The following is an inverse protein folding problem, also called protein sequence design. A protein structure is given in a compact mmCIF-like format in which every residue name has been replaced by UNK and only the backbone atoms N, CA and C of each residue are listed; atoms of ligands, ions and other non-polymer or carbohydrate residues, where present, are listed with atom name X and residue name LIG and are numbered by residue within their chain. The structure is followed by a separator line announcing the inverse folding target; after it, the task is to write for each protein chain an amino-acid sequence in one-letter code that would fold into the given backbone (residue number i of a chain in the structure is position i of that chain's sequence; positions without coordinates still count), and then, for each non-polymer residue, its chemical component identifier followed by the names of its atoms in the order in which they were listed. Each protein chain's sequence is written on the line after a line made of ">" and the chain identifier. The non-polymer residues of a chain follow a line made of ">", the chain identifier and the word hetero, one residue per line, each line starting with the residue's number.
data_IF_028125603134
#
_entry.id   IF_028125603134
#
_cell.length_a   1.000
_cell.length_b   1.000
_cell.length_c   1.000
_cell.angle_alpha   90.00
_cell.angle_beta   90.00
_cell.angle_gamma   90.00
#
_symmetry.space_group_name_H-M   'P 1'
#
loop_
_entity.id
_entity.type
_entity.pdbx_description
1 polymer ?
#
# COMPACT_ATOMS: atom_id res chain seq x y z
N UNK A 1 -18.48 -60.53 21.80
CA UNK A 1 -19.40 -59.37 22.35
C UNK A 1 -18.33 -58.96 23.44
N UNK A 2 -17.19 -58.90 24.24
CA UNK A 2 -16.85 -58.45 24.89
C UNK A 2 -15.48 -57.58 24.47
N UNK A 3 -14.85 -57.94 23.29
CA UNK A 3 -13.58 -57.63 22.62
C UNK A 3 -14.09 -56.31 21.45
N UNK A 4 -15.41 -56.74 20.81
CA UNK A 4 -16.49 -55.32 20.40
C UNK A 4 -16.34 -54.08 20.92
N UNK A 5 -16.66 -54.48 22.27
CA UNK A 5 -17.07 -53.03 22.59
C UNK A 5 -15.59 -52.38 23.55
N UNK A 6 -14.72 -52.86 23.91
CA UNK A 6 -13.28 -52.29 23.93
C UNK A 6 -12.69 -51.76 22.65
N UNK A 7 -12.54 -52.42 21.30
CA UNK A 7 -12.90 -51.90 20.57
C UNK A 7 -13.63 -50.59 19.66
N UNK A 8 -14.94 -50.30 19.99
CA UNK A 8 -16.19 -49.22 20.16
C UNK A 8 -14.98 -47.75 20.96
N UNK A 9 -15.06 -48.25 22.13
CA UNK A 9 -14.55 -47.66 23.77
C UNK A 9 -13.46 -47.09 22.97
N UNK A 10 -12.08 -47.78 22.75
CA UNK A 10 -10.76 -46.94 22.19
C UNK A 10 -11.35 -46.07 20.75
N UNK A 11 -12.04 -46.73 19.62
CA UNK A 11 -12.23 -45.76 18.73
C UNK A 11 -12.95 -44.14 18.98
N UNK A 12 -14.05 -44.38 20.13
CA UNK A 12 -15.08 -43.13 20.74
C UNK A 12 -13.87 -42.42 21.11
N UNK A 13 -12.71 -42.69 22.20
CA UNK A 13 -11.73 -42.41 22.83
C UNK A 13 -10.84 -41.78 21.93
N UNK A 14 -10.25 -41.93 20.75
CA UNK A 14 -9.58 -41.76 19.88
C UNK A 14 -10.42 -40.39 18.83
N UNK A 15 -11.76 -40.37 18.67
CA UNK A 15 -12.39 -39.50 18.11
C UNK A 15 -12.90 -38.22 18.86
N UNK A 16 -12.61 -38.66 20.34
CA UNK A 16 -13.02 -37.06 21.31
C UNK A 16 -11.21 -36.82 21.48
N UNK A 17 -10.61 -37.29 21.14
CA UNK A 17 -9.07 -36.77 21.57
C UNK A 17 -8.91 -36.02 20.26
N UNK A 18 -9.19 -36.67 19.54
CA UNK A 18 -9.25 -35.51 18.18
C UNK A 18 -9.64 -34.21 18.18
N UNK A 19 -10.97 -34.26 18.65
CA UNK A 19 -11.98 -33.30 18.51
C UNK A 19 -10.91 -32.35 19.25
N UNK A 20 -10.74 -32.77 20.44
CA UNK A 20 -10.07 -31.74 21.55
C UNK A 20 -8.95 -31.14 20.96
N UNK A 21 -7.91 -32.24 20.06
CA UNK A 21 -6.58 -31.26 19.66
C UNK A 21 -7.24 -30.03 18.79
N UNK A 22 -8.10 -30.51 17.81
CA UNK A 22 -9.00 -29.62 16.26
C UNK A 22 -9.09 -28.11 17.47
N UNK A 23 -10.35 -28.55 18.56
CA UNK A 23 -10.72 -27.16 19.22
C UNK A 23 -10.02 -26.49 20.08
N UNK A 24 -8.52 -26.86 20.03
CA UNK A 24 -7.37 -26.29 20.75
C UNK A 24 -6.70 -25.17 19.86
N UNK A 25 -6.88 -25.52 18.49
CA UNK A 25 -5.96 -25.14 17.66
C UNK A 25 -6.68 -23.65 17.29
N UNK A 26 -8.13 -23.38 17.93
CA UNK A 26 -8.80 -21.79 17.91
C UNK A 26 -8.18 -20.92 18.93
N UNK A 27 -7.01 -20.61 18.81
CA UNK A 27 -6.06 -19.19 19.55
C UNK A 27 -7.47 -17.99 19.32
N UNK A 28 -8.14 -17.46 19.94
CA UNK A 28 -8.63 -16.22 20.26
C UNK A 28 -7.79 -15.14 20.23
N UNK A 29 -7.40 -14.52 19.27
CA UNK A 29 -5.57 -13.18 19.35
C UNK A 29 -6.80 -12.18 20.09
N UNK A 30 -6.31 -11.96 21.42
CA UNK A 30 -6.68 -11.09 22.21
C UNK A 30 -6.04 -9.51 21.59
N UNK A 31 -6.58 -8.69 21.27
CA UNK A 31 -6.17 -7.74 20.81
C UNK A 31 -6.28 -6.47 21.72
N UNK A 32 -5.34 -5.58 22.12
CA UNK A 32 -5.83 -4.59 23.64
C UNK A 32 -6.69 -3.48 22.81
N UNK A 33 -7.42 -2.94 23.69
CA UNK A 33 -8.80 -1.68 23.53
C UNK A 33 -7.95 -0.58 23.33
N UNK A 34 -8.07 0.17 22.14
CA UNK A 34 -7.05 1.24 21.89
C UNK A 34 -8.39 2.34 22.24
N UNK A 35 -8.19 2.96 23.28
CA UNK A 35 -9.21 4.49 23.85
C UNK A 35 -8.75 5.33 22.36
N UNK A 36 -9.91 5.73 22.23
CA UNK A 36 -9.68 7.22 21.11
C UNK A 36 -8.64 6.94 20.04
N UNK A 37 -9.12 5.81 19.11
CA UNK A 37 -7.75 5.69 18.39
C UNK A 37 -7.90 6.60 16.99
N UNK A 38 -6.98 6.74 16.50
CA UNK A 38 -6.85 7.42 15.13
C UNK A 38 -6.19 6.16 14.22
N UNK A 39 -6.27 6.16 12.89
CA UNK A 39 -6.00 5.15 12.22
C UNK A 39 -5.04 5.31 11.17
N UNK A 40 -3.80 4.43 11.31
CA UNK A 40 -2.50 4.71 10.13
C UNK A 40 -2.26 3.65 9.75
N UNK A 41 -2.04 4.04 8.29
CA UNK A 41 -0.72 3.27 7.30
C UNK A 41 0.48 3.40 7.19
N UNK A 42 1.89 3.05 7.37
CA UNK A 42 2.85 3.59 7.12
C UNK A 42 3.83 2.62 6.12
N UNK A 43 4.43 3.27 5.25
CA UNK A 43 5.09 2.75 4.03
C UNK A 43 6.92 3.48 4.10
N UNK A 44 7.69 2.39 4.02
CA UNK A 44 8.93 2.43 3.84
C UNK A 44 9.22 2.76 2.19
N UNK A 45 9.24 3.75 2.37
CA UNK A 45 9.55 4.80 0.61
C UNK A 45 11.30 4.41 0.30
N UNK A 46 11.75 4.09 1.06
CA UNK A 46 13.18 4.34 0.71
C UNK A 46 14.01 3.52 -0.29
N UNK A 47 14.45 4.20 -1.02
CA UNK A 47 15.07 3.30 -2.21
C UNK A 47 15.98 3.70 -2.49
N UNK A 48 17.18 2.34 -2.31
CA UNK A 48 18.01 1.82 -2.17
C UNK A 48 19.13 1.35 -2.84
N UNK A 49 19.99 1.20 -3.95
CA UNK A 49 20.73 0.87 -4.81
C UNK A 49 22.20 0.26 -3.84
N UNK A 50 22.68 -0.31 -4.04
CA UNK A 50 24.01 -0.95 -3.22
C UNK A 50 24.62 -0.52 -4.58
N UNK A 51 25.84 0.37 -3.96
CA UNK A 51 27.00 0.94 -5.35
C UNK A 51 28.45 0.92 -3.93
N UNK A 52 29.45 0.71 -4.63
CA UNK A 52 30.75 0.41 -4.22
C UNK A 52 30.76 1.52 -3.26
N UNK A 53 30.30 2.92 -3.69
CA UNK A 53 30.48 3.89 -2.79
C UNK A 53 29.48 4.30 -0.99
N UNK A 54 28.72 3.09 -1.76
CA UNK A 54 27.82 3.37 -0.50
C UNK A 54 27.15 2.07 0.08
N UNK A 55 27.88 1.40 -0.04
CA UNK A 55 27.93 0.02 0.55
C UNK A 55 27.76 -0.45 2.02
N UNK A 56 28.58 0.77 2.85
CA UNK A 56 28.54 0.88 4.57
C UNK A 56 27.31 1.62 4.68
N UNK A 57 26.62 2.53 3.81
CA UNK A 57 25.47 2.64 4.62
C UNK A 57 24.19 2.29 4.31
N UNK A 58 23.44 2.57 5.85
CA UNK A 58 22.46 2.64 6.24
C UNK A 58 21.02 1.36 5.38
N UNK A 59 21.18 0.37 5.53
CA UNK A 59 19.93 -0.18 4.33
C UNK A 59 18.81 0.36 4.97
N UNK A 60 17.65 0.10 3.58
CA UNK A 60 16.35 0.85 3.96
C UNK A 60 15.40 -0.64 4.47
N UNK A 61 16.14 -1.18 5.75
CA UNK A 61 15.22 -2.23 6.72
C UNK A 61 15.31 -1.53 7.94
N UNK A 62 13.39 -1.28 8.28
CA UNK A 62 13.49 -0.35 9.27
C UNK A 62 13.11 -0.58 10.34
N UNK A 63 12.97 -0.78 11.66
CA UNK A 63 12.24 -0.40 13.17
C UNK A 63 11.68 0.48 13.01
N UNK A 64 10.13 0.57 13.34
CA UNK A 64 9.30 1.58 13.49
C UNK A 64 9.16 1.83 15.13
N UNK A 65 9.00 3.04 15.60
CA UNK A 65 8.61 3.01 17.24
C UNK A 65 8.07 4.12 17.49
N UNK A 66 6.86 3.66 18.18
CA UNK A 66 5.83 4.74 18.62
C UNK A 66 5.64 5.19 20.27
N UNK A 67 6.48 5.91 20.89
CA UNK A 67 6.53 6.94 21.81
C UNK A 67 7.68 5.44 22.41
N UNK A 68 8.85 5.80 22.14
CA UNK A 68 10.39 5.11 22.32
C UNK A 68 10.60 5.40 23.81
N UNK A 69 10.72 4.58 24.69
CA UNK A 69 11.76 4.47 26.18
C UNK A 69 13.24 4.76 25.74
N UNK A 70 13.75 5.78 25.99
CA UNK A 70 15.38 5.65 25.72
C UNK A 70 16.07 5.36 27.00
N UNK A 71 16.98 4.57 26.64
CA UNK A 71 18.13 4.41 28.06
C UNK A 71 19.19 5.71 28.35
N UNK A 72 19.74 6.14 29.42
CA UNK A 72 20.78 7.19 29.77
C UNK A 72 21.51 7.11 29.17
N UNK A 73 22.26 6.20 27.52
CA UNK A 73 23.05 6.39 26.31
C UNK A 73 21.60 6.89 25.11
N UNK A 74 20.62 7.00 25.31
CA UNK A 74 19.87 7.72 24.31
C UNK A 74 19.43 6.72 23.83
N UNK A 75 19.73 5.07 23.72
CA UNK A 75 19.34 3.51 23.20
C UNK A 75 17.88 3.04 23.44
N UNK A 76 16.87 3.00 22.24
CA UNK A 76 15.97 2.63 22.31
C UNK A 76 15.69 1.29 22.94
N UNK A 77 15.04 1.05 24.12
CA UNK A 77 15.00 -0.02 24.75
C UNK A 77 13.33 -0.55 25.07
N UNK A 78 12.52 0.20 24.90
CA UNK A 78 11.28 -0.30 24.51
C UNK A 78 10.36 1.05 23.81
N UNK A 79 9.66 0.26 23.73
CA UNK A 79 8.46 1.59 22.94
C UNK A 79 6.89 0.88 23.46
N UNK A 80 5.45 1.96 22.81
CA UNK A 80 4.18 1.70 23.18
C UNK A 80 4.09 0.66 22.22
N UNK A 81 4.60 0.99 20.96
CA UNK A 81 4.14 0.61 19.70
C UNK A 81 5.54 -0.31 18.73
N UNK A 82 5.90 -0.85 18.59
CA UNK A 82 7.16 -1.32 18.34
C UNK A 82 6.47 -2.55 16.89
N UNK A 83 6.81 -1.92 15.76
CA UNK A 83 6.73 -2.73 14.41
C UNK A 83 8.23 -2.76 13.77
N UNK A 84 8.47 -3.53 13.93
CA UNK A 84 10.21 -4.42 13.28
C UNK A 84 10.28 -5.01 11.75
N UNK A 85 11.08 -5.06 11.01
CA UNK A 85 11.66 -5.80 9.76
C UNK A 85 10.00 -5.38 9.26
N UNK A 86 9.96 -3.91 9.20
CA UNK A 86 9.50 -2.87 8.08
C UNK A 86 10.79 -2.84 7.14
N UNK A 87 10.18 -3.48 5.73
CA UNK A 87 11.05 -3.87 4.06
C UNK A 87 10.44 -2.57 3.57
N UNK A 88 11.02 -2.49 2.09
CA UNK A 88 10.78 -1.59 1.24
C UNK A 88 9.10 -1.53 0.90
N UNK A 89 7.92 -0.97 0.59
CA UNK A 89 7.13 -1.00 0.19
C UNK A 89 7.04 -1.96 -1.17
N UNK A 90 5.47 -2.57 -1.61
CA UNK A 90 5.31 -3.24 -2.59
C UNK A 90 4.97 -2.37 -3.33
N UNK A 91 4.84 -2.53 -4.95
CA UNK A 91 4.39 -1.79 -5.86
C UNK A 91 2.28 -1.70 -6.08
N UNK A 92 1.87 -2.40 -5.71
CA UNK A 92 0.28 -2.68 -4.84
C UNK A 92 0.46 -2.40 -3.55
N UNK A 93 -0.43 -1.86 -2.57
CA UNK A 93 -1.08 -2.22 -1.45
C UNK A 93 -2.43 -2.02 -1.37
N UNK A 94 -2.83 -3.81 -1.29
CA UNK A 94 -3.71 -4.18 -1.78
C UNK A 94 -4.76 -3.56 0.09
N UNK A 95 -6.54 -3.66 -0.11
CA UNK A 95 -7.12 -3.56 0.36
C UNK A 95 -7.16 -4.45 2.66
N UNK A 96 -7.44 -5.61 1.78
CA UNK A 96 -7.10 -6.13 2.67
C UNK A 96 -5.67 -6.78 2.93
N UNK A 97 -4.88 -6.89 4.18
CA UNK A 97 -3.83 -7.15 4.41
C UNK A 97 -3.54 -8.76 4.38
N UNK A 98 -3.21 -9.73 3.71
CA UNK A 98 -3.83 -11.04 4.22
C UNK A 98 -3.54 -11.93 5.07
N UNK A 99 -4.93 -11.73 5.71
CA UNK A 99 -5.36 -12.14 7.36
C UNK A 99 -4.68 -13.38 8.03
N UNK A 100 -4.02 -14.46 6.95
CA UNK A 100 -3.37 -15.41 7.58
C UNK A 100 -1.73 -15.41 7.09
N UNK A 101 -1.30 -14.23 6.50
CA UNK A 101 0.08 -14.24 6.34
C UNK A 101 0.91 -13.89 7.46
N UNK A 102 1.98 -14.87 7.59
CA UNK A 102 3.04 -14.86 8.41
C UNK A 102 4.46 -14.32 8.40
N UNK A 103 4.42 -13.66 7.50
CA UNK A 103 5.88 -13.06 6.85
C UNK A 103 6.23 -12.38 7.83
N UNK A 104 7.73 -12.60 7.78
CA UNK A 104 8.59 -12.20 8.98
C UNK A 104 8.82 -10.44 8.31
N UNK A 105 8.96 -10.57 7.20
CA UNK A 105 9.83 -8.67 6.73
C UNK A 105 8.34 -8.15 6.12
N UNK A 106 7.55 -7.07 6.95
CA UNK A 106 6.78 -6.66 6.58
C UNK A 106 7.11 -5.38 5.64
N UNK A 107 5.64 -5.33 4.41
CA UNK A 107 5.55 -4.10 3.09
C UNK A 107 5.01 -2.60 3.51
N UNK A 108 4.29 -2.76 4.97
CA UNK A 108 3.50 -1.49 5.36
C UNK A 108 3.21 -1.95 6.85
N UNK A 109 3.30 -1.50 7.68
CA UNK A 109 2.18 -1.15 9.04
C UNK A 109 0.82 -1.03 8.64
N UNK A 110 -0.34 -1.59 9.18
CA UNK A 110 0.11 -2.60 10.40
C UNK A 110 0.07 -4.20 9.68
N UNK A 111 0.61 -4.32 8.15
CA UNK A 111 0.84 -5.47 7.64
C UNK A 111 0.09 -6.71 8.37
N UNK A 112 0.55 -8.05 8.36
CA UNK A 112 0.39 -8.87 8.99
C UNK A 112 0.83 -9.27 11.06
N UNK A 113 1.19 -7.83 11.45
CA UNK A 113 1.64 -7.47 12.73
C UNK A 113 -0.03 -7.86 13.28
N UNK A 114 0.22 -8.25 14.51
CA UNK A 114 -1.00 -8.64 15.40
C UNK A 114 -1.30 -7.21 16.58
N UNK A 115 -1.76 -6.48 15.35
CA UNK A 115 -1.93 -5.09 15.98
C UNK A 115 -3.25 -4.95 15.58
N UNK A 116 -4.87 -3.74 16.88
CA UNK A 116 -6.02 -3.76 16.52
C UNK A 116 -5.87 -2.93 15.20
N UNK A 117 -6.75 -3.38 14.20
CA UNK A 117 -6.88 -2.41 12.77
C UNK A 117 -8.43 -1.78 12.85
N UNK A 118 -8.37 -1.06 11.78
CA UNK A 118 -9.27 -0.08 11.81
C UNK A 118 -10.57 -0.51 11.53
N UNK A 119 -11.89 -0.34 12.00
CA UNK A 119 -13.31 -0.15 11.48
C UNK A 119 -13.71 -0.16 10.38
N UNK A 120 -14.75 -0.28 9.92
CA UNK A 120 -15.46 0.03 8.76
C UNK A 120 -15.93 1.55 9.11
N UNK A 121 -15.73 2.50 8.67
CA UNK A 121 -15.83 4.10 8.23
C UNK A 121 -16.49 4.40 7.33
N UNK A 122 -18.15 4.88 7.64
CA UNK A 122 -18.56 5.50 6.57
C UNK A 122 -18.52 4.68 5.07
N UNK A 123 -18.78 3.31 5.57
CA UNK A 123 -18.58 2.21 4.50
C UNK A 123 -17.20 2.17 4.05
N UNK A 124 -16.43 2.64 4.20
CA UNK A 124 -14.82 2.56 3.64
C UNK A 124 -14.00 0.67 4.43
N UNK A 125 -13.56 0.04 4.35
CA UNK A 125 -12.82 -1.16 5.17
C UNK A 125 -11.48 -0.42 5.53
N UNK A 126 -11.27 -0.39 6.50
CA UNK A 126 -9.81 0.30 6.92
C UNK A 126 -8.87 -0.98 7.65
N UNK A 127 -9.37 -2.03 7.79
CA UNK A 127 -8.66 -2.95 8.19
C UNK A 127 -7.17 -3.41 7.45
N UNK A 128 -6.71 -2.72 6.86
CA UNK A 128 -5.56 -2.19 6.19
C UNK A 128 -4.71 -1.06 7.52
N UNK A 129 -5.36 -0.39 8.06
CA UNK A 129 -4.45 0.86 9.10
C UNK A 129 -4.56 0.56 10.47
N UNK A 130 -3.49 0.41 11.08
CA UNK A 130 -3.78 0.11 12.32
C UNK A 130 -4.46 1.28 13.36
N UNK A 131 -4.50 1.17 14.79
CA UNK A 131 -5.54 1.61 15.66
C UNK A 131 -4.39 2.33 16.56
N UNK A 132 -3.87 3.51 16.41
CA UNK A 132 -2.98 3.93 17.38
C UNK A 132 -3.62 4.90 18.08
N UNK A 133 -2.95 4.90 19.23
CA UNK A 133 -3.71 6.65 20.57
C UNK A 133 -3.62 7.55 19.82
N UNK A 134 -5.11 8.50 20.06
CA UNK A 134 -4.45 10.25 19.30
C UNK A 134 -4.21 10.82 20.32
N UNK A 135 -3.68 11.99 19.98
CA UNK A 135 -2.16 12.54 20.34
C UNK A 135 -1.26 12.67 20.14
N UNK A 136 -0.53 13.86 20.72
CA UNK A 136 0.95 13.63 20.49
C UNK A 136 1.57 12.68 20.59
N UNK A 137 2.50 12.09 19.52
CA UNK A 137 3.10 10.48 19.53
C UNK A 137 4.60 11.34 19.37
N UNK A 138 6.15 10.66 19.54
CA UNK A 138 7.10 10.24 19.19
C UNK A 138 7.55 9.27 18.20
N UNK A 139 7.87 9.57 17.12
CA UNK A 139 8.19 8.46 16.24
C UNK A 139 9.80 8.44 16.07
N UNK A 140 9.81 6.95 16.08
CA UNK A 140 11.34 7.04 15.33
C UNK A 140 11.23 5.91 14.63
N UNK A 141 12.23 6.39 13.47
CA UNK A 141 12.48 4.78 12.40
C UNK A 141 13.76 4.69 12.43
N UNK A 142 14.26 3.47 12.73
CA UNK A 142 15.78 3.08 12.85
C UNK A 142 16.04 2.02 11.48
N UNK A 143 16.83 2.28 11.18
CA UNK A 143 17.64 1.26 10.38
C UNK A 143 18.40 0.32 11.01
N UNK A 144 18.02 -0.90 10.66
CA UNK A 144 18.24 -2.30 11.64
C UNK A 144 19.41 -2.79 10.46
N UNK A 145 20.38 -3.72 10.76
CA UNK A 145 20.54 -4.85 9.92
C UNK A 145 19.15 -5.93 9.40
N UNK A 146 19.40 -6.85 8.09
CA UNK A 146 18.81 -7.34 7.61
C UNK A 146 19.36 -9.03 8.67
N UNK A 147 18.07 -9.35 9.61
CA UNK A 147 17.97 -10.25 10.65
C UNK A 147 16.95 -10.61 10.77
N UNK A 148 16.67 -11.46 11.60
CA UNK A 148 15.84 -12.44 12.20
C UNK A 148 15.84 -11.70 13.66
N UNK A 149 16.79 -11.35 13.95
CA UNK A 149 16.53 -11.22 15.77
C UNK A 149 15.44 -10.21 15.74
N UNK A 150 14.69 -9.96 17.04
CA UNK A 150 14.19 -8.94 17.65
C UNK A 150 14.93 -7.87 17.79
N UNK A 151 13.91 -6.87 17.33
CA UNK A 151 14.89 -5.35 17.58
C UNK A 151 15.83 -5.05 18.64
N UNK A 152 14.82 -5.45 19.96
CA UNK A 152 15.89 -5.37 21.27
C UNK A 152 16.67 -6.06 21.64
N UNK A 153 16.79 -7.22 20.58
CA UNK A 153 18.09 -8.00 20.95
C UNK A 153 19.11 -7.92 20.05
N UNK A 154 18.98 -6.88 19.08
CA UNK A 154 19.90 -6.45 18.51
C UNK A 154 21.38 -5.80 19.20
N UNK A 155 22.56 -6.13 19.26
CA UNK A 155 23.50 -5.14 19.95
C UNK A 155 23.61 -3.37 19.73
N UNK A 156 23.87 -3.12 20.82
CA UNK A 156 23.82 -1.41 21.03
C UNK A 156 24.05 -0.68 19.52
N UNK A 157 24.74 -0.81 19.26
CA UNK A 157 25.54 -0.03 17.60
C UNK A 157 24.66 -0.68 16.45
N UNK A 158 23.73 -1.41 16.47
CA UNK A 158 22.93 -1.98 15.67
C UNK A 158 21.34 -0.90 15.79
N UNK A 159 21.30 -0.65 17.22
CA UNK A 159 20.10 0.24 17.68
C UNK A 159 20.13 2.06 17.42
N UNK A 160 21.48 2.46 17.06
CA UNK A 160 21.68 3.74 16.75
C UNK A 160 21.19 3.96 15.72
N UNK A 161 20.74 3.45 14.42
CA UNK A 161 21.08 4.11 12.99
C UNK A 161 19.46 5.07 12.82
N UNK A 162 18.77 5.77 13.77
CA UNK A 162 17.71 6.56 13.86
C UNK A 162 17.67 7.39 12.58
N UNK A 163 17.04 7.31 11.34
CA UNK A 163 16.96 8.02 10.37
C UNK A 163 15.73 8.93 10.09
N UNK A 164 15.02 9.00 11.62
CA UNK A 164 14.00 9.70 11.30
C UNK A 164 13.21 9.69 13.08
N UNK A 165 13.22 11.03 14.00
CA UNK A 165 12.87 11.33 15.26
C UNK A 165 11.69 12.65 15.02
N UNK A 166 11.14 12.13 15.46
CA UNK A 166 9.91 13.63 15.19
C UNK A 166 8.56 13.14 15.98
N UNK A 167 8.01 14.46 16.35
CA UNK A 167 6.78 13.79 17.18
C UNK A 167 5.92 14.63 16.19
N UNK A 168 4.65 13.65 16.16
CA UNK A 168 3.60 13.39 15.29
C UNK A 168 1.40 13.98 16.26
N UNK A 169 1.46 15.01 15.62
CA UNK A 169 -0.01 14.75 16.56
C UNK A 169 -1.14 14.43 15.80
N UNK A 170 -1.80 13.12 16.25
CA UNK A 170 -2.76 12.36 15.52
C UNK A 170 -3.80 12.16 16.39
N UNK A 171 -5.40 13.17 15.24
CA UNK A 171 -6.57 13.58 15.88
C UNK A 171 -7.42 12.18 15.98
N UNK A 172 -8.43 11.88 17.28
CA UNK A 172 -9.24 10.79 17.26
C UNK A 172 -9.71 10.85 16.29
N UNK A 173 -10.33 9.71 15.44
CA UNK A 173 -11.19 9.19 14.14
C UNK A 173 -10.58 9.50 13.20
N UNK A 174 -9.01 10.23 13.01
CA UNK A 174 -8.63 10.54 11.58
C UNK A 174 -8.19 9.28 10.94
N UNK A 175 -7.83 9.45 9.73
CA UNK A 175 -6.96 8.79 9.21
C UNK A 175 -5.90 9.33 8.63
N UNK A 176 -4.80 8.16 8.48
CA UNK A 176 -3.64 8.64 8.09
C UNK A 176 -2.63 7.80 7.41
N UNK A 177 -2.17 8.25 6.50
CA UNK A 177 -0.95 7.34 5.23
C UNK A 177 0.08 8.24 5.48
N UNK A 178 1.08 7.23 6.13
CA UNK A 178 2.43 8.11 6.28
C UNK A 178 3.69 7.60 5.74
N UNK A 179 4.42 7.81 5.51
CA UNK A 179 5.62 7.83 4.10
C UNK A 179 6.60 7.99 4.54
N UNK A 180 7.70 7.12 4.82
CA UNK A 180 9.53 7.37 5.15
C UNK A 180 9.96 7.92 4.36
N UNK A 181 10.55 8.21 3.27
CA UNK A 181 11.30 8.93 2.17
C UNK A 181 12.59 9.60 2.20
N UNK A 182 13.10 9.69 0.80
CA UNK A 182 14.26 10.88 0.62
C UNK A 182 13.81 12.08 0.14
N UNK A 183 14.04 13.10 1.21
CA UNK A 183 13.58 15.12 0.93
C UNK A 183 14.16 14.88 -0.06
N UNK A 184 15.74 14.85 -0.02
CA UNK A 184 16.12 15.62 -1.23
C UNK A 184 17.74 14.60 -1.53
N UNK A 185 17.62 14.88 -2.86
CA UNK A 185 18.94 14.12 -2.97
C UNK A 185 20.25 14.30 -3.08
N UNK A 186 20.40 15.81 -2.68
CA UNK A 186 21.67 16.74 -2.63
C UNK A 186 22.02 16.48 -0.72
N UNK A 187 21.05 16.59 -0.10
CA UNK A 187 21.60 16.27 1.24
C UNK A 187 21.26 14.88 1.75
N UNK A 188 20.49 14.20 0.93
CA UNK A 188 20.17 12.48 1.61
C UNK A 188 19.77 12.61 2.59
N UNK A 189 18.75 13.68 3.23
CA UNK A 189 18.09 13.59 4.51
C UNK A 189 16.83 12.43 4.46
N UNK A 190 16.85 11.41 5.12
CA UNK A 190 15.19 11.14 5.35
C UNK A 190 14.44 11.76 6.27
N UNK A 191 12.90 11.57 6.05
CA UNK A 191 12.26 12.06 6.59
C UNK A 191 10.80 11.47 6.19
N UNK A 192 9.88 12.06 7.39
CA UNK A 192 8.37 11.49 7.31
C UNK A 192 7.51 12.18 6.19
N UNK A 193 6.57 11.84 5.83
CA UNK A 193 5.38 12.70 4.80
C UNK A 193 4.29 11.72 6.29
N UNK A 194 3.52 12.68 6.54
CA UNK A 194 2.16 12.07 7.01
C UNK A 194 0.77 13.13 6.41
N UNK A 195 0.07 12.18 5.95
CA UNK A 195 -1.15 12.95 5.15
C UNK A 195 -2.56 12.67 5.87
N UNK A 196 -3.11 13.54 6.29
CA UNK A 196 -4.75 13.44 6.79
C UNK A 196 -5.38 12.74 5.63
N UNK A 197 -6.01 11.51 6.05
CA UNK A 197 -6.42 11.26 4.64
C UNK A 197 -8.64 12.26 4.88
N UNK A 198 -8.66 12.12 3.32
CA UNK A 198 -10.34 12.97 3.66
C UNK A 198 -11.72 11.87 3.05
N UNK A 199 -11.07 10.54 2.60
CA UNK A 199 -12.24 9.44 1.61
C UNK A 199 -13.42 9.13 1.95
N UNK A 200 -13.05 9.13 3.44
CA UNK A 200 -14.46 9.17 4.41
C UNK A 200 -14.96 10.04 4.95
N UNK A 201 -14.98 11.42 4.55
CA UNK A 201 -15.42 12.94 4.31
C UNK A 201 -16.17 13.73 3.02
N UNK A 202 -15.97 12.82 2.14
CA UNK A 202 -16.03 13.84 0.85
C UNK A 202 -17.47 12.43 0.02
N UNK A 203 -18.19 12.77 -0.94
CA UNK A 203 -19.40 11.99 -1.41
C UNK A 203 -18.48 11.55 -2.62
N UNK A 204 -18.25 10.17 -2.69
CA UNK A 204 -17.95 9.12 -3.59
C UNK A 204 -18.57 8.71 -4.39
N UNK A 205 -19.12 8.81 -5.82
CA UNK A 205 -20.16 7.79 -6.47
C UNK A 205 -19.43 6.17 -6.57
N UNK A 206 -20.66 5.26 -5.73
CA UNK A 206 -20.26 3.67 -6.78
C UNK A 206 -20.44 3.54 -7.94
N UNK A 207 -20.36 4.40 -8.93
CA UNK A 207 -20.11 4.00 -10.15
C UNK A 207 -19.31 4.84 -11.27
N UNK A 208 -17.69 5.34 -9.72
CA UNK A 208 -17.03 6.08 -10.30
C UNK A 208 -15.51 5.32 -9.69
N UNK A 209 -14.61 5.12 -10.11
CA UNK A 209 -13.30 5.24 -9.38
C UNK A 209 -12.43 6.18 -9.43
N UNK A 210 -12.17 6.45 -8.19
CA UNK A 210 -11.44 7.69 -7.76
C UNK A 210 -9.97 7.37 -7.60
N UNK A 211 -8.85 8.08 -8.03
CA UNK A 211 -7.89 8.17 -7.69
C UNK A 211 -6.90 10.12 -7.43
N UNK A 212 -6.29 10.14 -6.77
CA UNK A 212 -5.19 11.27 -6.29
C UNK A 212 -3.87 10.68 -6.82
N UNK A 213 -3.06 11.73 -7.14
CA UNK A 213 -1.52 11.39 -7.90
C UNK A 213 -0.93 12.38 -6.78
N UNK A 214 0.29 11.81 -6.55
CA UNK A 214 1.25 12.34 -5.76
C UNK A 214 2.96 12.06 -6.79
N UNK A 215 3.70 13.37 -6.97
CA UNK A 215 4.63 13.27 -7.33
C UNK A 215 5.79 13.30 -5.78
N UNK A 216 5.81 12.38 -5.17
CA UNK A 216 6.87 12.67 -4.04
C UNK A 216 8.29 12.55 -3.91
N UNK A 217 8.49 12.55 -5.03
CA UNK A 217 9.83 12.91 -5.30
C UNK A 217 10.99 13.55 -4.69
N UNK A 218 12.30 13.00 -4.16
CA UNK A 218 13.54 14.12 -3.51
C UNK A 218 13.02 14.97 -4.58
N UNK A 219 13.50 16.29 -3.88
CA UNK A 219 14.21 17.02 -4.24
C UNK A 219 15.59 17.28 -5.15
N UNK A 220 15.38 17.63 -6.24
CA UNK A 220 16.49 17.56 -7.35
C UNK A 220 16.38 15.86 -8.20
N UNK A 221 15.98 15.22 -7.71
CA UNK A 221 15.48 13.66 -8.30
C UNK A 221 16.33 13.95 -9.91
N UNK A 222 14.78 14.63 -10.30
CA UNK A 222 14.87 14.53 -11.96
C UNK A 222 16.02 15.18 -12.48
N UNK A 223 16.60 16.24 -12.00
CA UNK A 223 17.69 16.96 -12.18
C UNK A 223 19.32 16.47 -12.34
N UNK A 224 19.09 15.15 -11.06
CA UNK A 224 20.34 14.53 -10.76
C UNK A 224 19.92 12.86 -12.06
N UNK A 225 18.99 12.57 -12.32
CA UNK A 225 18.80 10.98 -12.82
C UNK A 225 19.62 10.73 -13.57
N UNK A 226 20.69 10.38 -13.88
CA UNK A 226 21.10 8.90 -15.06
C UNK A 226 20.41 8.68 -15.77
N UNK A 227 20.12 8.84 -16.92
CA UNK A 227 19.32 7.98 -18.21
C UNK A 227 20.39 6.99 -18.78
N UNK A 228 20.44 5.78 -18.40
CA UNK A 228 20.42 4.50 -18.79
C UNK A 228 19.33 3.53 -19.66
N UNK A 229 19.99 2.57 -20.06
CA UNK A 229 19.12 1.57 -20.72
C UNK A 229 18.60 0.80 -20.14
N UNK A 230 18.59 0.69 -18.49
CA UNK A 230 18.24 0.04 -17.67
C UNK A 230 17.01 0.37 -17.39
N UNK A 231 16.82 1.40 -17.32
CA UNK A 231 16.13 2.22 -15.94
C UNK A 231 15.07 3.25 -17.31
N UNK A 232 14.57 3.15 -18.48
CA UNK A 232 13.79 3.90 -19.16
C UNK A 232 12.84 4.46 -18.96
N UNK A 233 12.67 5.37 -18.90
CA UNK A 233 11.11 6.45 -18.59
C UNK A 233 10.26 5.97 -17.11
N UNK A 234 11.62 5.31 -16.25
CA UNK A 234 11.58 5.42 -14.96
C UNK A 234 11.36 7.01 -13.82
N UNK A 235 12.16 7.48 -14.40
CA UNK A 235 12.25 9.23 -14.14
C UNK A 235 11.23 9.82 -14.59
N UNK A 236 10.05 10.83 -13.78
CA UNK A 236 9.36 11.86 -14.01
C UNK A 236 10.29 12.96 -13.92
N UNK A 237 9.66 14.24 -14.56
CA UNK A 237 9.71 15.50 -14.21
C UNK A 237 8.88 16.34 -12.94
N UNK A 238 9.38 16.96 -12.25
CA UNK A 238 8.78 17.90 -11.46
C UNK A 238 7.15 18.22 -11.99
N UNK A 239 6.75 18.42 -12.62
CA UNK A 239 5.53 18.59 -12.88
C UNK A 239 5.06 17.73 -14.68
N UNK A 240 4.08 17.35 -13.92
CA UNK A 240 3.60 16.13 -15.71
C UNK A 240 1.80 16.24 -15.29
N UNK A 241 1.65 15.86 -16.44
CA UNK A 241 -0.05 15.75 -16.70
C UNK A 241 0.03 14.14 -16.63
N UNK A 242 -0.92 14.12 -16.76
CA UNK A 242 -2.12 12.60 -16.46
C UNK A 242 -2.80 11.96 -17.68
N UNK A 243 -2.95 11.34 -18.19
CA UNK A 243 -3.95 10.37 -19.11
C UNK A 243 -4.24 9.45 -18.38
N UNK A 244 -5.40 9.03 -19.22
CA UNK A 244 -5.79 7.51 -18.87
C UNK A 244 -6.35 6.81 -20.25
N UNK A 245 -5.83 5.72 -20.23
CA UNK A 245 -6.91 4.64 -21.30
C UNK A 245 -7.59 3.51 -21.16
N UNK A 246 -8.83 3.06 -20.87
CA UNK A 246 -9.55 2.17 -20.74
C UNK A 246 -9.79 1.20 -21.27
N UNK A 247 -9.57 0.12 -21.06
CA UNK A 247 -9.41 -1.26 -22.40
C UNK A 247 -10.48 -2.15 -21.63
N UNK A 248 -11.74 -2.51 -22.78
CA UNK A 248 -12.11 -3.81 -22.79
C UNK A 248 -11.48 -5.15 -23.17
N UNK A 249 -11.98 -6.48 -23.15
CA UNK A 249 -11.80 -7.56 -23.36
C UNK A 249 -11.05 -7.42 -24.94
N UNK A 250 -9.86 -8.36 -25.22
CA UNK A 250 -9.07 -8.54 -26.37
C UNK A 250 -8.33 -7.44 -26.35
N UNK A 251 -7.89 -6.57 -24.98
CA UNK A 251 -7.09 -5.21 -25.87
C UNK A 251 -7.78 -4.12 -26.18
N UNK A 252 -9.24 -3.98 -26.17
CA UNK A 252 -9.77 -3.11 -27.12
C UNK A 252 -10.13 -1.96 -26.47
N UNK A 253 -9.35 -0.42 -27.13
CA UNK A 253 -9.90 0.70 -26.05
C UNK A 253 -10.76 0.96 -26.43
N UNK A 254 -11.58 1.41 -25.39
CA UNK A 254 -13.32 1.73 -24.99
C UNK A 254 -13.35 3.39 -25.62
N UNK A 255 -13.81 3.63 -26.61
CA UNK A 255 -14.04 5.01 -27.20
C UNK A 255 -14.88 5.84 -26.46
N UNK A 256 -14.19 7.21 -26.26
CA UNK A 256 -14.46 8.17 -25.60
C UNK A 256 -13.55 8.17 -24.14
N UNK A 257 -12.83 7.08 -24.00
CA UNK A 257 -12.07 6.96 -23.09
C UNK A 257 -10.29 6.34 -23.54
N UNK A 258 -10.04 6.79 -24.00
CA UNK A 258 -8.38 6.91 -24.72
C UNK A 258 -7.62 8.20 -24.76
N UNK A 259 -6.92 7.67 -24.15
CA UNK A 259 -5.80 9.02 -23.48
C UNK A 259 -6.69 10.56 -23.30
N UNK A 260 -7.37 10.21 -22.17
CA UNK A 260 -8.54 10.88 -21.64
C UNK A 260 -7.78 11.73 -20.93
N UNK A 261 -7.25 12.96 -20.46
CA UNK A 261 -6.82 14.04 -19.53
C UNK A 261 -7.58 13.88 -18.12
N UNK A 262 -6.74 13.53 -17.23
CA UNK A 262 -7.38 13.52 -15.69
C UNK A 262 -7.10 14.63 -14.76
N UNK A 263 -5.66 14.91 -15.02
CA UNK A 263 -5.23 15.56 -13.63
C UNK A 263 -3.20 16.21 -13.94
N UNK A 264 -3.54 17.53 -13.55
CA UNK A 264 -2.18 17.53 -13.39
C UNK A 264 -1.45 17.26 -12.22
N UNK A 265 0.20 17.21 -11.84
CA UNK A 265 0.54 16.76 -10.89
C UNK A 265 1.94 17.18 -11.00
N UNK A 266 2.70 18.11 -9.65
CA UNK A 266 3.57 18.77 -9.27
C UNK A 266 3.89 18.24 -8.19
N UNK A 267 5.59 17.75 -8.59
CA UNK A 267 6.32 17.97 -7.00
C UNK A 267 6.51 18.44 -5.98
N UNK A 268 5.77 17.46 -4.65
CA UNK A 268 5.65 17.95 -3.42
C UNK A 268 5.76 17.36 -2.59
N UNK A 269 6.38 17.37 -1.57
CA UNK A 269 6.11 16.70 -0.36
C UNK A 269 5.58 17.38 1.03
N UNK A 270 4.64 18.44 0.37
CA UNK A 270 3.73 18.89 1.62
C UNK A 270 3.17 18.07 2.45
N UNK A 271 2.40 17.69 3.09
CA UNK A 271 1.22 16.82 3.88
C UNK A 271 0.08 17.00 3.51
N UNK A 272 0.02 17.37 2.02
CA UNK A 272 -1.62 17.78 1.78
C UNK A 272 -2.73 16.62 1.33
N UNK A 273 -3.80 16.35 1.14
CA UNK A 273 -4.29 15.52 0.13
C UNK A 273 -4.90 16.30 -1.19
N UNK A 274 -4.38 15.60 -2.52
CA UNK A 274 -4.31 16.04 -3.71
C UNK A 274 -5.93 15.52 -3.97
N UNK A 275 -6.47 16.58 -4.56
CA UNK A 275 -8.29 15.91 -5.33
C UNK A 275 -8.05 14.63 -6.13
N UNK A 276 -9.17 14.36 -5.89
CA UNK A 276 -9.25 13.06 -6.50
C UNK A 276 -10.03 13.48 -7.50
N UNK A 277 -9.39 12.44 -9.13
CA UNK A 277 -9.72 12.38 -10.22
C UNK A 277 -10.70 11.40 -10.46
N UNK A 278 -11.37 10.71 -11.68
CA UNK A 278 -12.42 9.31 -11.55
C UNK A 278 -12.27 9.05 -13.48
N UNK A 279 -12.47 8.24 -12.65
CA UNK A 279 -13.39 7.34 -14.34
C UNK A 279 -14.50 6.40 -13.81
N UNK A 280 -15.23 5.84 -15.21
CA UNK A 280 -16.21 5.75 -14.42
C UNK A 280 -15.66 4.05 -14.33
N UNK A 281 -16.46 3.21 -13.40
CA UNK A 281 -16.45 1.56 -13.10
C UNK A 281 -17.18 0.51 -14.39
N UNK A 282 -18.03 1.22 -15.50
CA UNK A 282 -18.47 0.41 -16.03
C UNK A 282 -18.06 1.43 -17.33
N UNK A 283 -17.56 1.55 -18.06
CA UNK A 283 -17.04 2.50 -19.37
C UNK A 283 -17.93 1.79 -20.42
N UNK A 284 -17.53 0.46 -20.30
CA UNK A 284 -18.57 0.09 -21.66
C UNK A 284 -20.16 -0.44 -21.29
N UNK A 285 -20.58 0.38 -22.08
CA UNK A 285 -22.38 0.61 -22.66
C UNK A 285 -22.15 -1.01 -22.90
N UNK A 286 -22.32 -1.47 -23.37
CA UNK A 286 -22.76 -3.00 -23.87
C UNK A 286 -22.78 -4.06 -22.42
N UNK A 287 -21.94 -3.59 -21.65
CA UNK A 287 -21.75 -4.48 -20.72
C UNK A 287 -22.96 -4.84 -19.66
N UNK A 288 -23.13 -5.88 -18.92
CA UNK A 288 -23.69 -5.81 -18.30
C UNK A 288 -23.96 -5.16 -16.63
N UNK A 289 -23.26 -4.23 -17.06
CA UNK A 289 -22.59 -3.43 -15.50
C UNK A 289 -22.98 -4.01 -13.79
N UNK A 290 -22.46 -5.46 -14.08
CA UNK A 290 -22.01 -6.66 -12.81
C UNK A 290 -20.76 -6.47 -12.47
N UNK A 291 -19.84 -7.13 -13.90
CA UNK A 291 -18.64 -7.30 -13.56
C UNK A 291 -17.60 -6.75 -14.96
N UNK A 292 -16.61 -5.93 -14.71
CA UNK A 292 -15.76 -5.40 -14.84
C UNK A 292 -14.24 -5.33 -14.81
N UNK A 293 -14.26 -6.63 -14.05
CA UNK A 293 -12.68 -7.49 -13.36
C UNK A 293 -11.61 -7.95 -14.43
N UNK A 294 -12.26 -7.77 -15.79
CA UNK A 294 -11.13 -7.63 -16.85
C UNK A 294 -11.01 -6.85 -17.51
N UNK A 295 -11.36 -5.59 -17.14
CA UNK A 295 -10.93 -4.08 -17.81
C UNK A 295 -9.79 -3.34 -17.28
N UNK A 296 -8.56 -3.30 -18.22
CA UNK A 296 -7.54 -2.76 -18.37
C UNK A 296 -7.45 -1.57 -18.07
N UNK A 297 -6.44 -0.87 -17.08
CA UNK A 297 -6.46 0.86 -16.89
C UNK A 297 -4.85 1.25 -17.20
N UNK A 298 -4.59 1.46 -18.30
CA UNK A 298 -3.73 2.32 -18.92
C UNK A 298 -3.42 3.41 -18.44
N UNK A 299 -2.38 4.24 -17.58
CA UNK A 299 -2.45 5.82 -17.18
C UNK A 299 -0.81 6.25 -18.26
N UNK A 300 -0.62 7.15 -18.71
CA UNK A 300 0.26 7.73 -19.15
C UNK A 300 0.48 9.27 -18.59
N UNK A 301 2.14 9.12 -18.21
CA UNK A 301 2.37 10.51 -17.51
C UNK A 301 3.10 11.09 -18.03
N UNK A 302 2.90 12.36 -18.50
CA UNK A 302 3.66 13.18 -19.56
C UNK A 302 3.74 14.50 -19.12
N UNK A 303 4.80 14.91 -19.44
CA UNK A 303 5.16 16.70 -19.53
C UNK A 303 4.09 17.33 -20.04
N UNK A 304 3.86 18.33 -19.66
CA UNK A 304 3.01 19.94 -19.90
C UNK A 304 3.62 19.72 -21.40
N UNK A 305 2.64 19.81 -22.16
CA UNK A 305 2.82 20.61 -23.63
C UNK A 305 3.31 18.89 -24.96
N UNK A 306 3.38 17.95 -24.02
CA UNK A 306 3.21 16.57 -24.86
C UNK A 306 2.50 15.80 -25.43
N UNK A 307 1.93 16.03 -26.48
CA UNK A 307 0.71 15.05 -27.00
C UNK A 307 0.78 13.27 -26.45
N UNK A 308 -0.68 12.90 -26.06
CA UNK A 308 -0.80 11.69 -25.26
C UNK A 308 -0.72 10.45 -26.19
N UNK A 309 -0.32 10.75 -27.17
CA UNK A 309 -0.19 9.69 -28.38
C UNK A 309 1.12 9.45 -28.68
N UNK A 310 1.76 10.32 -28.38
CA UNK A 310 3.31 10.30 -28.31
C UNK A 310 3.94 9.23 -27.14
N UNK A 311 3.21 8.78 -26.60
CA UNK A 311 3.96 7.43 -25.46
C UNK A 311 4.63 6.43 -25.30
N UNK A 312 5.69 6.92 -26.25
CA UNK A 312 6.90 5.76 -26.98
C UNK A 312 7.41 4.75 -25.72
N UNK A 313 7.22 3.67 -25.73
CA UNK A 313 7.63 2.17 -24.78
C UNK A 313 9.73 2.06 -25.12
N UNK A 314 10.04 2.64 -26.04
CA UNK A 314 10.98 1.80 -27.16
C UNK A 314 12.08 2.60 -26.33
N UNK A 315 12.06 4.00 -26.55
CA UNK A 315 12.85 4.97 -26.55
C UNK A 315 12.82 5.59 -25.39
N UNK A 316 14.06 6.23 -24.87
CA UNK A 316 13.86 7.07 -23.43
C UNK A 316 13.40 8.15 -23.53
N UNK A 317 12.67 9.08 -22.96
CA UNK A 317 11.90 10.45 -23.20
C UNK A 317 12.87 11.49 -22.04
N UNK A 318 13.95 10.82 -21.51
CA UNK A 318 14.52 11.37 -20.43
C UNK A 318 13.44 12.19 -19.49
N UNK A 319 12.57 11.67 -19.04
CA UNK A 319 11.41 12.06 -18.26
C UNK A 319 10.20 12.92 -18.59
N UNK A 320 10.08 12.69 -20.15
CA UNK A 320 9.09 13.76 -20.24
C UNK A 320 7.97 12.57 -20.42
N UNK A 321 8.08 11.26 -20.19
CA UNK A 321 7.08 10.38 -20.41
C UNK A 321 7.08 9.16 -19.34
N UNK A 322 5.90 8.51 -18.38
CA UNK A 322 5.95 7.39 -18.13
C UNK A 322 4.65 6.94 -18.46
N UNK A 323 4.62 5.81 -17.84
CA UNK A 323 3.16 5.27 -17.65
C UNK A 323 3.18 3.53 -17.17
N UNK A 324 2.21 3.75 -16.11
CA UNK A 324 1.64 2.50 -15.75
C UNK A 324 0.29 1.76 -15.73
N UNK A 325 0.69 0.29 -15.75
CA UNK A 325 -0.76 -0.61 -16.57
C UNK A 325 -1.26 -1.11 -15.14
N UNK A 326 -2.87 -1.23 -15.16
CA UNK A 326 -3.31 -2.06 -14.17
C UNK A 326 -4.51 -3.36 -14.55
N UNK A 327 -4.92 -4.36 -14.31
CA UNK A 327 -6.00 -5.13 -14.42
C UNK A 327 -5.44 -6.08 -16.24
N UNK A 328 -6.02 -6.97 -16.47
CA UNK A 328 -5.91 -8.05 -17.37
C UNK A 328 -5.70 -7.82 -18.73
N UNK A 329 -6.47 -7.01 -19.42
CA UNK A 329 -6.47 -6.07 -20.35
C UNK A 329 -5.75 -5.54 -20.86
N UNK A 330 -4.90 -4.68 -19.65
CA UNK A 330 -4.27 -3.45 -19.74
C UNK A 330 -3.08 -3.58 -20.54
N UNK A 331 -2.55 -3.07 -21.89
CA UNK A 331 -1.04 -3.36 -22.60
C UNK A 331 -0.18 -3.01 -21.55
N UNK A 332 1.38 -3.69 -22.15
CA UNK A 332 2.34 -3.50 -20.99
C UNK A 332 2.61 -1.58 -21.14
N UNK A 333 3.25 -1.29 -19.82
CA UNK A 333 3.41 -0.04 -19.46
C UNK A 333 5.06 -0.05 -18.90
N UNK A 334 5.32 0.78 -18.49
CA UNK A 334 7.05 0.94 -18.22
C UNK A 334 6.92 0.34 -16.46
N UNK A 335 5.68 0.94 -15.56
CA UNK A 335 5.25 0.23 -14.68
C UNK A 335 3.92 -0.84 -14.81
N UNK A 336 4.40 -2.40 -14.73
CA UNK A 336 3.33 -3.07 -15.16
C UNK A 336 2.85 -3.41 -13.37
N UNK A 337 1.99 -2.89 -12.97
CA UNK A 337 1.31 -3.08 -11.47
C UNK A 337 0.95 -4.17 -11.39
N UNK A 338 0.76 -5.40 -10.45
CA UNK A 338 0.46 -6.65 -10.47
C UNK A 338 -0.71 -6.65 -9.87
N UNK A 339 -1.96 -6.17 -10.52
CA UNK A 339 -3.69 -6.33 -10.64
C UNK A 339 -4.17 -7.66 -10.88
N UNK A 340 -4.95 -8.38 -10.29
CA UNK A 340 -5.62 -9.39 -10.90
C UNK A 340 -7.10 -9.51 -11.63
N UNK A 341 -7.66 -10.10 -12.07
CA UNK A 341 -9.15 -10.08 -12.19
C UNK A 341 -10.05 -9.74 -10.97
N UNK A 342 -9.29 -9.67 -9.62
CA UNK A 342 -9.96 -9.42 -8.53
C UNK A 342 -9.69 -8.40 -7.94
N UNK A 343 -8.37 -8.30 -7.99
CA UNK A 343 -7.44 -7.11 -6.99
C UNK A 343 -6.76 -5.86 -8.14
N UNK A 344 -7.03 -4.61 -7.65
CA UNK A 344 -6.90 -3.30 -8.08
C UNK A 344 -7.63 -2.55 -7.79
N UNK A 345 -7.30 -1.55 -9.03
CA UNK A 345 -8.41 -0.21 -9.22
C UNK A 345 -9.48 -0.70 -9.15
N UNK A 346 -10.09 -1.84 -9.79
CA UNK A 346 -11.31 -2.31 -9.70
C UNK A 346 -11.07 -3.72 -8.48
N UNK A 347 -12.31 -3.69 -8.32
CA UNK A 347 -11.90 -4.58 -7.53
C UNK A 347 -13.47 -5.94 -7.57
N UNK A 348 -13.49 -7.18 -7.75
CA UNK A 348 -14.30 -7.84 -8.20
C UNK A 348 -14.19 -9.05 -7.22
N UNK A 349 -15.28 -9.44 -6.82
CA UNK A 349 -15.16 -9.95 -5.57
C UNK A 349 -16.90 -11.18 -5.56
N UNK A 350 -17.22 -12.25 -4.81
CA UNK A 350 -18.37 -12.41 -4.95
C UNK A 350 -19.37 -11.62 -3.62
N UNK A 351 -20.36 -11.54 -4.13
CA UNK A 351 -20.85 -9.96 -2.86
C UNK A 351 -22.58 -10.63 -3.79
N UNK A 352 -23.47 -10.60 -2.43
CA UNK A 352 -24.96 -11.03 -2.63
C UNK A 352 -25.29 -12.24 -3.78
N UNK A 353 -25.74 -11.67 -4.61
CA UNK A 353 -26.32 -12.93 -5.28
C UNK A 353 -25.27 -13.69 -7.01
N UNK A 354 -24.09 -12.22 -6.94
CA UNK A 354 -23.61 -12.20 -7.59
C UNK A 354 -22.35 -12.92 -7.68
N UNK A 355 -21.47 -13.76 -8.63
CA UNK A 355 -20.02 -14.16 -8.48
C UNK A 355 -19.36 -13.92 -9.83
N UNK A 356 -18.39 -13.42 -9.77
CA UNK A 356 -18.09 -12.20 -8.66
C UNK A 356 -19.28 -11.02 -9.48
N UNK A 357 -18.95 -9.45 -8.84
CA UNK A 357 -19.57 -8.51 -8.67
C UNK A 357 -18.25 -7.31 -8.49
N UNK A 358 -18.47 -6.25 -9.56
CA UNK A 358 -17.12 -5.33 -9.45
C UNK A 358 -17.75 -3.99 -8.68
N UNK A 359 -16.97 -3.58 -7.91
CA UNK A 359 -16.94 -2.49 -7.07
C UNK A 359 -15.96 -1.01 -7.32
N UNK A 360 -16.28 0.05 -7.48
CA UNK A 360 -15.34 0.95 -7.63
C UNK A 360 -15.09 1.06 -6.02
N UNK A 361 -13.65 1.64 -6.10
CA UNK A 361 -12.98 1.72 -5.20
C UNK A 361 -12.25 3.29 -5.16
N UNK A 362 -11.64 3.70 -4.14
CA UNK A 362 -10.64 5.01 -4.08
C UNK A 362 -8.84 4.17 -3.75
N UNK A 363 -8.71 5.21 -4.53
CA UNK A 363 -6.84 5.10 -4.46
C UNK A 363 -5.90 6.15 -4.17
N UNK A 364 -5.23 6.02 -4.18
CA UNK A 364 -3.54 7.09 -4.51
C UNK A 364 -2.70 6.43 -5.27
N UNK A 365 -2.33 6.82 -6.10
CA UNK A 365 -1.19 6.79 -6.52
C UNK A 365 0.08 7.43 -6.75
N UNK A 366 1.25 7.27 -6.24
CA UNK A 366 2.38 7.35 -5.35
C UNK A 366 3.64 7.35 -6.42
N UNK A 367 4.33 8.18 -7.15
CA UNK A 367 5.53 8.24 -7.80
C UNK A 367 6.63 8.78 -6.67
N UNK A 368 7.59 8.12 -6.70
CA UNK A 368 8.62 8.27 -5.45
C UNK A 368 9.90 7.71 -6.09
N UNK A 369 11.33 8.68 -6.08
CA UNK A 369 11.98 8.67 -7.14
C UNK A 369 12.34 7.54 -7.99
N UNK A 370 11.70 7.02 -8.87
CA UNK A 370 11.84 5.85 -9.76
C UNK A 370 10.75 4.55 -9.99
N UNK A 371 9.91 5.17 -8.25
CA UNK A 371 9.09 3.56 -8.31
C UNK A 371 7.76 4.34 -8.69
N UNK A 372 6.69 3.84 -8.88
CA UNK A 372 5.45 3.62 -8.57
C UNK A 372 4.91 2.89 -7.68
N UNK A 373 4.11 3.32 -6.83
CA UNK A 373 3.58 2.97 -6.11
C UNK A 373 1.44 3.02 -5.78
N UNK A 374 0.95 1.82 -6.22
CA UNK A 374 -0.65 2.21 -5.85
C UNK A 374 -1.31 1.73 -4.17
N UNK A 375 -1.93 2.64 -3.43
CA UNK A 375 -2.70 2.64 -2.31
C UNK A 375 -4.33 2.04 -3.03
N UNK A 376 -5.14 1.01 -2.87
CA UNK A 376 -6.30 1.20 -3.35
C UNK A 376 -7.23 0.75 -1.56
N UNK A 377 -8.05 1.39 -1.48
CA UNK A 377 -9.18 1.09 -0.73
C UNK A 377 -10.45 1.12 -0.87
N UNK A 378 -10.93 0.10 -0.54
CA UNK A 378 -12.31 -1.07 -1.15
C UNK A 378 -13.53 -0.25 -0.20
N UNK A 379 -14.65 -0.21 -0.47
CA UNK A 379 -15.98 -0.13 0.37
C UNK A 379 -16.25 -1.95 0.76
N UNK A 380 -17.31 -1.43 1.90
CA UNK A 380 -17.98 -3.19 2.52
C UNK A 380 -18.72 -3.55 1.59
N UNK A 381 -18.97 -4.51 0.99
CA UNK A 381 -19.84 -5.12 0.09
C UNK A 381 -20.96 -6.58 0.52
N UNK A 382 -21.89 -6.11 -0.17
CA UNK A 382 -23.00 -7.25 0.67
C UNK A 382 -22.30 -8.58 1.01
N UNK A 383 -22.62 -9.16 2.03
CA UNK A 383 -21.63 -10.41 2.22
C UNK A 383 -22.29 -11.62 1.00
N UNK A 384 -21.50 -12.58 0.46
CA UNK A 384 -21.77 -13.97 -0.25
C UNK A 384 -23.53 -14.74 -0.07
N UNK A 385 -24.57 -14.64 -0.93
CA UNK A 385 -25.52 -15.32 -0.59
C UNK A 385 -25.28 -16.35 -1.73
N UNK A 386 -25.40 -17.81 -0.54
CA UNK A 386 -24.89 -19.04 -1.03
C UNK A 386 -26.36 -19.69 -1.41
N UNK A 387 -27.01 -19.94 -2.94
CA UNK A 387 -28.14 -20.95 -3.32
C UNK A 387 -27.69 -22.27 -3.09
#
# INVERSE_FOLDING_TARGET
>A
MKQEYKNKIHFLGGLIALVCILAAGCRKTDFPDVSSPAYLRVFNCLTYNVTIDNKDAPQPFLTMLIDPVLDASGMPVNADVTFDFMTTRGPLARPYPDAGNTALWQKEFPGTAKIPVGPIVNGYDLSGYGMVKSGSHRFMFISRPRSNDPFYSLPASARKGILVDTTVNLEQGEIYTMNILEKSVYTRKTGLYLRKEIFTKIPLSDSLVYTNFYNLSSEGYAQTFVFDDNSKNTCIRDTMNIFYTLYAKDRQKIKGYTNAFMTGVTRSQEPVVHPYSNFPLFPDSTANHIYAGTSGQMFNILSPGTPPDQGEQSDDSKGNYTSFALGPEAPAAVFNLGGDVRTGMVISVYSGVYNPRSFATVNTVEYVNGNMYITTLQRRYDPPVYK
#
